data_IF_329867823277
#
_entry.id   IF_329867823277
#
_cell.length_a   1.000
_cell.length_b   1.000
_cell.length_c   1.000
_cell.angle_alpha   90.00
_cell.angle_beta   90.00
_cell.angle_gamma   90.00
#
_symmetry.space_group_name_H-M   'P 1'
#
loop_
_entity.id
_entity.type
_entity.pdbx_description
1 polymer ?
#
# COMPACT_ATOMS: atom_id res chain seq x y z
N UNK A 1 -26.76 3.58 -4.44
CA UNK A 1 -27.11 2.17 -5.10
C UNK A 1 -27.33 0.99 -4.36
N UNK A 2 -27.50 -0.23 -4.08
CA UNK A 2 -27.56 -0.92 -2.86
C UNK A 2 -26.98 -2.45 -3.86
N UNK A 3 -25.82 -2.61 -2.87
CA UNK A 3 -24.98 -4.02 -2.90
C UNK A 3 -24.94 -4.66 -1.72
N UNK A 4 -25.77 -5.95 -2.27
CA UNK A 4 -25.90 -7.36 -0.85
C UNK A 4 -26.29 -6.21 0.62
N UNK A 5 -25.91 -6.69 1.55
CA UNK A 5 -26.55 -5.94 2.94
C UNK A 5 -26.36 -4.30 2.84
N UNK A 6 -25.43 -3.98 1.72
CA UNK A 6 -25.02 -2.17 2.19
C UNK A 6 -25.84 -1.09 0.93
N UNK A 7 -25.99 -0.34 1.44
CA UNK A 7 -25.94 0.57 0.71
C UNK A 7 -24.80 1.67 0.43
N UNK A 8 -24.59 1.81 -0.84
CA UNK A 8 -23.40 2.15 -1.46
C UNK A 8 -24.32 3.90 -2.06
N UNK A 9 -22.78 4.98 -1.11
CA UNK A 9 -23.13 6.09 -1.87
C UNK A 9 -22.74 6.16 -2.72
N UNK A 10 -23.56 7.43 -3.89
CA UNK A 10 -23.53 7.63 -4.92
C UNK A 10 -21.99 8.71 -4.96
N UNK A 11 -20.74 8.53 -4.94
CA UNK A 11 -19.31 9.28 -4.03
C UNK A 11 -18.22 8.80 -5.15
N UNK A 12 -17.14 9.71 -5.05
CA UNK A 12 -16.15 8.80 -5.43
C UNK A 12 -14.59 9.48 -4.53
N UNK A 13 -13.45 8.30 -4.80
CA UNK A 13 -12.24 8.36 -3.78
C UNK A 13 -11.50 9.57 -4.50
N UNK A 14 -10.94 10.23 -3.91
CA UNK A 14 -10.01 11.01 -4.07
C UNK A 14 -8.61 10.81 -3.88
N UNK A 15 -7.97 10.58 -5.41
CA UNK A 15 -6.33 9.87 -5.18
C UNK A 15 -5.20 10.99 -6.22
N UNK A 16 -4.14 10.73 -5.48
CA UNK A 16 -2.96 11.09 -5.99
C UNK A 16 -1.49 10.57 -6.66
N UNK A 17 -1.31 11.35 -7.32
CA UNK A 17 -0.16 11.01 -8.00
C UNK A 17 1.52 10.89 -7.47
N UNK A 18 2.14 9.55 -7.03
CA UNK A 18 3.15 9.21 -6.47
C UNK A 18 3.84 8.68 -7.22
N UNK A 19 5.37 8.72 -6.96
CA UNK A 19 6.46 7.66 -7.33
C UNK A 19 6.75 6.04 -6.53
N UNK A 20 6.61 5.23 -7.23
CA UNK A 20 6.55 3.86 -6.99
C UNK A 20 7.61 3.13 -7.54
N UNK A 21 8.61 2.43 -6.19
CA UNK A 21 9.15 1.09 -7.00
C UNK A 21 8.67 -0.03 -6.44
N UNK A 22 8.68 -1.36 -7.38
CA UNK A 22 7.92 -2.39 -6.82
C UNK A 22 9.56 -3.72 -6.92
N UNK A 23 9.53 -4.55 -5.45
CA UNK A 23 10.82 -4.94 -4.92
C UNK A 23 10.99 -6.13 -5.04
N UNK A 24 10.96 -7.42 -5.53
CA UNK A 24 11.33 -8.49 -4.86
C UNK A 24 12.31 -9.02 -4.14
N UNK A 25 11.58 -9.47 -2.76
CA UNK A 25 13.15 -9.79 -1.94
C UNK A 25 12.89 -11.19 -1.66
N UNK A 26 13.64 -12.23 -2.33
CA UNK A 26 13.87 -13.39 -2.19
C UNK A 26 14.72 -14.22 -1.52
N UNK A 27 14.42 -14.99 -0.41
CA UNK A 27 14.62 -15.73 0.88
C UNK A 27 14.68 -17.61 0.88
N UNK A 28 15.45 -17.77 1.68
CA UNK A 28 15.93 -19.44 1.81
C UNK A 28 14.46 -19.78 2.10
N UNK A 29 13.30 -19.06 2.65
CA UNK A 29 11.69 -19.99 2.89
C UNK A 29 11.21 -18.29 2.94
N UNK A 30 9.62 -18.80 2.95
CA UNK A 30 8.12 -17.99 3.34
C UNK A 30 8.64 -17.14 4.12
N UNK A 31 8.89 -17.44 5.30
CA UNK A 31 9.00 -17.12 6.81
C UNK A 31 10.32 -15.75 6.71
N UNK A 32 11.53 -16.17 6.45
CA UNK A 32 12.74 -14.94 5.79
C UNK A 32 12.28 -13.88 4.94
N UNK A 33 11.64 -14.53 3.73
CA UNK A 33 11.22 -13.47 2.53
C UNK A 33 10.37 -12.76 3.38
N UNK A 34 9.16 -13.09 3.77
CA UNK A 34 8.13 -12.26 4.68
C UNK A 34 9.05 -11.50 5.87
N UNK A 35 9.61 -11.71 6.88
CA UNK A 35 10.20 -10.76 7.89
C UNK A 35 11.19 -10.22 7.09
N UNK A 36 11.66 -10.15 6.28
CA UNK A 36 12.13 -9.06 5.11
C UNK A 36 11.74 -8.21 4.66
N UNK A 37 10.66 -8.63 3.85
CA UNK A 37 9.52 -7.87 3.66
C UNK A 37 8.62 -6.63 4.74
N UNK A 38 8.00 -7.32 6.01
CA UNK A 38 7.42 -6.78 6.78
C UNK A 38 8.60 -5.60 7.83
N UNK A 39 9.28 -6.16 8.09
CA UNK A 39 10.50 -5.32 8.39
C UNK A 39 10.91 -3.89 7.68
N UNK A 40 10.93 -4.08 6.01
CA UNK A 40 11.44 -3.01 5.15
C UNK A 40 9.87 -1.78 4.93
N UNK A 41 8.71 -2.87 5.18
CA UNK A 41 7.77 -1.80 5.35
C UNK A 41 6.76 -1.33 6.46
N UNK A 42 7.48 -1.49 7.38
CA UNK A 42 7.55 -1.16 9.09
C UNK A 42 7.55 0.21 8.81
N UNK A 43 6.87 1.37 9.65
CA UNK A 43 7.24 2.59 10.01
C UNK A 43 6.52 3.11 8.36
N UNK A 44 5.36 3.14 7.63
CA UNK A 44 5.52 3.50 6.54
C UNK A 44 3.99 2.80 5.88
N UNK A 45 2.68 4.39 6.96
CA UNK A 45 1.45 3.77 6.71
C UNK A 45 1.15 5.65 5.57
N UNK A 46 1.56 6.50 6.16
CA UNK A 46 1.71 8.11 5.58
C UNK A 46 2.49 8.84 5.06
N UNK A 47 2.69 8.92 3.98
CA UNK A 47 3.70 10.10 3.79
C UNK A 47 3.71 11.87 4.23
N UNK A 48 2.57 11.69 5.36
CA UNK A 48 2.00 12.77 6.12
C UNK A 48 3.02 12.70 7.35
N UNK A 49 3.69 11.87 7.97
CA UNK A 49 4.53 12.27 8.90
C UNK A 49 5.33 10.60 8.89
N UNK A 50 4.86 9.27 8.08
CA UNK A 50 5.89 8.30 7.74
C UNK A 50 6.94 8.53 7.00
N UNK A 51 8.14 8.26 7.07
CA UNK A 51 9.02 7.87 6.13
C UNK A 51 9.19 7.74 4.63
N UNK A 52 7.76 6.63 4.33
CA UNK A 52 7.49 6.56 2.99
C UNK A 52 5.87 5.88 3.20
N UNK A 53 5.29 5.60 2.30
CA UNK A 53 4.18 4.83 2.09
C UNK A 53 4.98 3.67 2.09
N UNK A 54 4.30 2.21 2.32
CA UNK A 54 4.96 1.07 2.00
C UNK A 54 4.30 -0.13 2.41
N UNK A 55 4.21 -1.61 1.81
CA UNK A 55 3.43 -2.41 2.39
C UNK A 55 4.04 -3.94 1.12
N UNK A 56 3.34 -4.85 1.87
CA UNK A 56 3.51 -6.17 1.59
C UNK A 56 2.46 -5.90 0.31
N UNK A 57 2.63 -6.22 -0.84
CA UNK A 57 1.68 -6.63 -2.42
C UNK A 57 1.25 -8.41 -1.64
N UNK A 58 2.34 -9.02 -2.56
CA UNK A 58 2.11 -10.94 -2.15
C UNK A 58 3.02 -11.74 -2.46
N UNK A 59 2.88 -12.52 -1.74
CA UNK A 59 3.59 -13.99 -1.68
C UNK A 59 3.79 -14.52 -3.21
N UNK A 60 5.16 -14.66 -3.67
CA UNK A 60 5.43 -15.04 -5.02
C UNK A 60 5.87 -16.79 -5.18
N UNK A 61 5.50 -17.31 -5.95
CA UNK A 61 6.41 -18.96 -5.89
C UNK A 61 7.26 -18.94 -6.74
N UNK A 62 8.20 -20.18 -6.23
CA UNK A 62 9.78 -19.71 -6.80
C UNK A 62 9.75 -19.96 -7.75
N UNK A 63 8.61 -20.49 -9.01
CA UNK A 63 8.76 -20.54 -10.70
C UNK A 63 8.76 -18.97 -10.93
N UNK A 64 8.10 -18.02 -10.37
CA UNK A 64 7.83 -16.56 -10.35
C UNK A 64 9.15 -15.69 -10.41
N UNK A 65 10.10 -16.47 -9.51
CA UNK A 65 11.63 -15.67 -9.35
C UNK A 65 12.48 -16.15 -10.15
N UNK A 66 13.47 -15.04 -10.15
CA UNK A 66 14.26 -14.75 -11.34
C UNK A 66 15.54 -16.13 -10.40
N UNK A 67 15.57 -16.48 -9.54
CA UNK A 67 16.42 -17.45 -8.62
C UNK A 67 15.79 -18.40 -8.20
N UNK A 68 14.79 -19.04 -8.68
CA UNK A 68 14.03 -19.98 -7.96
C UNK A 68 13.72 -20.39 -6.27
N UNK A 69 13.58 -19.06 -6.12
CA UNK A 69 13.61 -19.29 -4.38
C UNK A 69 12.12 -18.39 -4.01
N UNK A 70 11.30 -18.77 -2.93
CA UNK A 70 10.41 -17.82 -2.94
C UNK A 70 10.36 -16.73 -2.05
N UNK A 71 9.75 -15.90 -3.46
CA UNK A 71 9.70 -14.29 -2.60
C UNK A 71 8.10 -13.40 -1.99
N UNK A 72 8.78 -12.33 -1.57
CA UNK A 72 7.51 -11.35 -1.51
C UNK A 72 7.96 -9.96 -2.10
N UNK A 73 6.79 -9.67 -2.67
CA UNK A 73 7.04 -8.03 -3.64
C UNK A 73 5.93 -6.99 -3.06
N UNK A 74 6.92 -6.52 -2.72
CA UNK A 74 6.73 -5.16 -1.56
C UNK A 74 6.99 -3.90 -2.71
N UNK A 75 5.95 -2.72 -2.23
CA UNK A 75 6.09 -1.27 -2.67
C UNK A 75 6.54 -0.51 -1.82
N UNK A 76 7.13 0.44 -2.20
CA UNK A 76 8.11 1.99 -1.84
C UNK A 76 7.35 3.13 -2.56
N UNK A 77 6.28 3.93 -2.04
CA UNK A 77 6.06 5.70 -2.72
C UNK A 77 6.59 6.55 -1.67
N UNK A 78 6.75 7.38 -2.66
CA UNK A 78 7.51 8.78 -2.26
C UNK A 78 6.37 9.48 -3.33
N UNK A 79 6.70 10.87 -3.16
CA UNK A 79 5.88 11.84 -3.74
C UNK A 79 7.15 12.46 -4.88
N UNK A 80 8.18 12.32 -4.03
CA UNK A 80 9.80 12.91 -5.26
C UNK A 80 10.07 11.32 -5.08
N UNK A 81 11.31 11.71 -6.79
CA UNK A 81 12.52 10.74 -6.75
C UNK A 81 13.36 10.84 -5.90
N UNK A 82 14.05 11.79 -5.54
CA UNK A 82 15.13 11.71 -4.59
C UNK A 82 14.71 11.38 -3.11
N UNK A 83 13.51 11.41 -2.75
CA UNK A 83 13.12 10.95 -1.57
C UNK A 83 13.06 9.50 -1.48
N UNK A 84 12.42 8.81 -2.67
CA UNK A 84 11.66 7.36 -2.88
C UNK A 84 13.20 6.99 -2.95
N UNK A 85 14.55 7.52 -3.81
CA UNK A 85 15.45 6.53 -3.92
C UNK A 85 16.23 6.70 -2.25
N UNK A 86 15.89 7.73 -1.38
CA UNK A 86 16.31 7.84 -0.25
C UNK A 86 15.89 6.26 1.05
N UNK A 87 14.65 6.29 0.58
CA UNK A 87 13.82 5.55 1.38
C UNK A 87 13.95 4.08 1.08
N UNK A 88 14.17 3.89 -0.76
CA UNK A 88 14.62 2.29 -1.09
C UNK A 88 16.05 2.16 -0.48
N UNK A 89 17.22 3.17 -0.75
CA UNK A 89 18.54 2.56 -0.06
C UNK A 89 18.51 2.58 1.53
N UNK A 90 17.35 3.22 2.23
CA UNK A 90 17.29 3.12 3.71
C UNK A 90 17.06 1.90 4.31
N UNK A 91 15.81 1.86 3.53
CA UNK A 91 14.73 0.16 3.89
C UNK A 91 15.49 -1.00 3.38
N UNK A 92 16.15 -0.96 1.89
CA UNK A 92 16.96 -1.97 1.10
C UNK A 92 17.98 -2.32 2.71
N UNK A 93 19.14 -1.68 2.93
CA UNK A 93 20.19 -1.72 3.46
C UNK A 93 19.84 -1.80 4.90
N UNK A 94 19.38 -1.29 5.58
CA UNK A 94 18.46 -1.61 6.82
C UNK A 94 17.81 -3.04 7.44
N UNK A 95 17.15 -2.83 6.04
CA UNK A 95 16.09 -4.59 6.52
C UNK A 95 16.31 -5.23 5.78
N UNK A 96 16.37 -5.37 4.33
CA UNK A 96 16.57 -6.42 3.68
C UNK A 96 18.16 -6.88 2.87
N UNK A 97 19.07 -6.22 3.18
CA UNK A 97 20.56 -6.79 3.04
C UNK A 97 20.83 -7.46 4.17
N UNK A 98 20.60 -7.06 5.60
CA UNK A 98 20.34 -7.37 7.10
C UNK A 98 19.62 -8.49 7.70
N UNK A 99 18.67 -8.99 6.44
CA UNK A 99 18.07 -10.22 7.00
C UNK A 99 18.57 -11.69 6.53
N UNK A 100 18.64 -12.91 6.80
CA UNK A 100 19.15 -14.11 6.47
C UNK A 100 18.89 -14.16 5.25
N UNK A 101 19.47 -15.14 4.51
CA UNK A 101 19.20 -15.30 3.06
C UNK A 101 18.91 -14.56 2.08
N UNK A 102 18.61 -13.14 2.51
CA UNK A 102 17.99 -12.40 1.66
C UNK A 102 18.60 -11.92 0.29
N UNK A 103 17.92 -11.95 -1.39
CA UNK A 103 18.01 -11.21 -2.16
C UNK A 103 17.10 -10.07 -2.72
N UNK A 104 17.52 -9.23 -3.44
CA UNK A 104 16.71 -8.32 -4.04
C UNK A 104 16.87 -8.22 -5.57
N UNK A 105 15.70 -8.03 -5.92
CA UNK A 105 15.28 -7.87 -7.84
C UNK A 105 14.52 -7.02 -7.68
N UNK A 106 14.44 -5.98 -9.08
CA UNK A 106 13.65 -5.42 -9.60
C UNK A 106 12.23 -6.10 -9.80
N UNK A 107 11.18 -5.71 -9.83
CA UNK A 107 9.53 -6.41 -9.99
C UNK A 107 9.26 -5.34 -10.99
N UNK A 108 10.02 -4.14 -12.02
CA UNK A 108 9.62 -3.46 -12.76
C UNK A 108 10.63 -3.38 -14.12
N UNK A 109 10.82 -4.50 -14.46
CA UNK A 109 12.01 -4.68 -15.38
C UNK A 109 11.86 -3.87 -16.73
N UNK A 110 10.72 -3.86 -16.75
CA UNK A 110 10.70 -3.12 -18.62
C UNK A 110 10.11 -1.37 -18.54
N UNK A 111 10.43 -1.02 -17.29
CA UNK A 111 10.64 0.41 -16.93
C UNK A 111 11.39 1.20 -17.46
N UNK A 112 11.59 1.92 -18.22
CA UNK A 112 12.61 2.84 -19.03
C UNK A 112 13.45 3.65 -17.52
N UNK A 113 12.60 4.13 -17.05
CA UNK A 113 13.68 5.13 -15.13
C UNK A 113 13.38 4.48 -14.27
N UNK A 114 14.60 4.28 -13.91
CA UNK A 114 15.37 3.32 -12.87
C UNK A 114 16.37 3.97 -12.05
N UNK A 115 16.54 3.79 -10.50
CA UNK A 115 17.28 4.09 -9.67
C UNK A 115 18.17 3.54 -9.32
N UNK A 116 19.60 3.86 -9.49
CA UNK A 116 20.80 2.60 -9.38
C UNK A 116 20.55 2.86 -7.47
N UNK A 117 19.88 1.73 -7.16
CA UNK A 117 19.69 1.00 -5.58
C UNK A 117 21.01 0.11 -5.44
N UNK A 118 20.87 -1.04 -5.78
CA UNK A 118 22.19 -2.20 -5.66
C UNK A 118 23.45 -1.32 -5.39
N UNK A 119 23.68 -0.47 -6.69
CA UNK A 119 24.99 0.03 -6.57
C UNK A 119 25.18 1.06 -5.71
N UNK A 120 24.26 1.87 -5.05
CA UNK A 120 24.44 2.46 -3.61
C UNK A 120 24.64 1.75 -2.47
N UNK A 121 24.02 0.56 -2.46
CA UNK A 121 24.07 -0.23 -1.27
C UNK A 121 25.37 -1.18 -1.64
N UNK A 122 25.90 -1.71 -2.69
CA UNK A 122 27.19 -2.41 -3.20
C UNK A 122 28.33 -1.57 -2.41
N UNK A 123 28.37 -0.23 -1.68
CA UNK A 123 29.21 0.25 -1.41
C UNK A 123 29.65 -0.29 0.34
N UNK A 124 28.44 -0.92 0.86
CA UNK A 124 28.70 -1.62 1.85
C UNK A 124 30.27 -2.82 1.88
N UNK A 125 30.33 -3.54 1.03
CA UNK A 125 31.20 -4.35 0.48
C UNK A 125 32.39 -3.72 0.32
N UNK A 126 33.17 -2.30 0.76
CA UNK A 126 34.35 -1.52 0.85
C UNK A 126 35.29 -2.30 0.10
N UNK A 127 35.15 -1.73 -1.17
CA UNK A 127 36.03 -2.26 -2.66
C UNK A 127 35.98 -4.17 -2.71
N UNK A 128 35.24 -5.10 -1.91
CA UNK A 128 35.18 -6.29 -2.49
C UNK A 128 34.07 -6.64 -2.78
N UNK A 129 32.88 -5.49 -3.07
CA UNK A 129 32.08 -5.76 -3.69
C UNK A 129 32.30 -6.25 -5.18
N UNK A 130 31.47 -7.05 -5.89
CA UNK A 130 31.50 -7.59 -7.58
C UNK A 130 30.42 -7.39 -8.30
N UNK A 131 30.79 -6.66 -9.70
CA UNK A 131 29.60 -6.95 -9.88
C UNK A 131 29.61 -8.44 -11.24
N UNK A 132 28.00 -8.55 -11.25
CA UNK A 132 28.00 -10.01 -12.02
C UNK A 132 26.56 -9.33 -13.06
N UNK A 133 26.86 -10.72 -14.07
CA UNK A 133 25.58 -10.91 -14.58
C UNK A 133 24.68 -12.34 -13.85
N UNK A 134 24.20 -12.48 -12.98
CA UNK A 134 23.14 -13.89 -12.81
C UNK A 134 21.94 -13.66 -13.01
N UNK A 135 21.04 -14.88 -13.11
CA UNK A 135 19.54 -14.70 -13.24
C UNK A 135 19.10 -13.60 -14.59
N UNK A 136 19.73 -13.41 -15.65
CA UNK A 136 19.68 -12.73 -16.01
C UNK A 136 19.63 -11.48 -16.05
N UNK A 137 20.42 -10.81 -14.77
CA UNK A 137 19.67 -9.66 -14.07
C UNK A 137 21.40 -9.11 -14.04
N UNK A 138 21.61 -7.79 -14.37
CA UNK A 138 22.70 -7.16 -13.80
C UNK A 138 22.77 -7.03 -12.25
N UNK A 139 23.97 -7.69 -11.76
CA UNK A 139 23.41 -7.58 -10.25
C UNK A 139 25.01 -7.25 -9.28
N UNK A 140 24.76 -6.90 -8.00
CA UNK A 140 26.16 -7.01 -7.19
C UNK A 140 25.75 -7.73 -6.60
N UNK A 141 26.74 -8.52 -6.02
CA UNK A 141 27.13 -9.68 -4.79
C UNK A 141 28.21 -8.20 -3.78
N UNK A 142 27.82 -8.47 -3.01
CA UNK A 142 28.41 -7.88 -1.72
C UNK A 142 28.71 -8.86 -0.30
N UNK A 143 30.04 -9.24 -0.42
CA UNK A 143 30.22 -9.52 0.85
C UNK A 143 29.77 -9.29 1.95
N UNK A 144 29.29 -10.76 2.67
CA UNK A 144 28.39 -10.30 4.35
C UNK A 144 29.01 -11.48 5.01
N UNK A 145 28.75 -11.13 6.66
CA UNK A 145 28.87 -12.44 7.54
C UNK A 145 28.58 -13.77 7.28
N UNK A 146 27.17 -14.11 6.51
CA UNK A 146 26.37 -15.11 5.93
C UNK A 146 26.86 -15.97 4.92
N UNK A 147 27.67 -14.66 4.05
CA UNK A 147 28.04 -15.13 2.36
C UNK A 147 28.03 -13.72 1.70
N UNK A 148 27.14 -13.63 0.72
CA UNK A 148 26.72 -12.88 0.23
C UNK A 148 25.50 -12.21 -0.10
N UNK A 149 24.89 -10.84 0.17
CA UNK A 149 24.38 -10.59 -0.53
C UNK A 149 23.93 -10.21 -1.92
N UNK A 150 22.92 -10.67 -2.55
CA UNK A 150 22.91 -10.48 -4.50
C UNK A 150 21.93 -9.29 -4.11
N UNK A 151 22.00 -7.89 -5.04
CA UNK A 151 20.84 -7.19 -5.22
C UNK A 151 20.71 -6.54 -6.59
N UNK A 152 20.09 -6.17 -7.49
CA UNK A 152 20.20 -6.07 -8.45
C UNK A 152 20.33 -4.60 -8.53
N UNK A 153 21.29 -3.94 -9.99
CA UNK A 153 22.37 -2.70 -10.12
C UNK A 153 21.17 -1.83 -9.58
N UNK A 154 19.81 -1.58 -10.30
CA UNK A 154 18.98 -0.72 -10.82
C UNK A 154 17.40 -1.35 -10.11
N UNK A 155 16.50 -0.39 -9.81
CA UNK A 155 15.01 -0.89 -9.51
C UNK A 155 14.17 0.27 -10.55
N UNK A 156 13.25 -0.29 -11.26
CA UNK A 156 12.36 0.50 -11.88
C UNK A 156 11.52 1.56 -11.36
N UNK A 157 11.01 2.55 -11.79
CA UNK A 157 10.51 3.67 -11.18
C UNK A 157 9.33 3.85 -12.07
N UNK A 158 7.47 3.82 -11.39
CA UNK A 158 6.42 4.10 -12.22
C UNK A 158 6.18 5.62 -11.95
N UNK A 159 5.11 6.61 -12.33
CA UNK A 159 4.06 7.26 -11.94
C UNK A 159 3.03 5.94 -11.74
N UNK A 160 2.88 6.34 -10.34
CA UNK A 160 1.23 5.29 -9.35
C UNK A 160 0.66 6.31 -8.61
N UNK A 161 -0.33 5.86 -8.23
CA UNK A 161 -1.85 6.52 -7.98
C UNK A 161 -1.77 6.03 -6.37
N UNK A 162 -1.81 7.14 -5.40
CA UNK A 162 -1.85 6.80 -3.80
C UNK A 162 -3.18 7.56 -3.36
N UNK A 163 -3.87 6.71 -2.33
CA UNK A 163 -4.77 7.34 -1.14
C UNK A 163 -6.37 6.86 -1.77
N UNK A 164 -6.50 6.03 -3.28
CA UNK A 164 -7.87 5.37 -3.33
C UNK A 164 -8.36 4.59 -2.54
N UNK A 165 -9.72 5.22 -1.72
CA UNK A 165 -10.02 4.59 -0.91
C UNK A 165 -11.49 4.07 -0.62
N UNK A 166 -12.02 3.41 0.03
CA UNK A 166 -13.34 3.17 0.87
C UNK A 166 -13.36 3.04 2.14
N UNK A 167 -14.76 3.57 3.00
CA UNK A 167 -15.14 3.97 4.08
C UNK A 167 -16.16 2.34 3.85
N UNK A 168 -16.10 1.76 5.61
CA UNK A 168 -17.11 1.17 5.86
C UNK A 168 -17.41 1.44 6.82
N UNK A 169 -18.88 1.42 7.08
CA UNK A 169 -19.95 2.24 8.00
C UNK A 169 -20.45 0.96 8.57
N UNK A 170 -20.56 0.39 9.51
CA UNK A 170 -20.58 -0.81 10.25
C UNK A 170 -22.03 -0.45 11.72
N UNK A 171 -22.89 -1.18 11.79
CA UNK A 171 -23.69 -1.24 13.24
C UNK A 171 -22.71 -1.28 14.39
N UNK A 172 -21.05 -1.99 14.38
CA UNK A 172 -20.69 -2.45 15.32
C UNK A 172 -19.01 -2.71 15.19
N UNK A 173 -18.45 -2.09 15.76
CA UNK A 173 -17.20 -2.60 15.64
C UNK A 173 -16.85 -3.71 15.13
N UNK A 174 -17.33 -5.09 15.64
CA UNK A 174 -17.04 -6.62 15.02
C UNK A 174 -17.31 -7.07 13.17
N UNK A 175 -18.59 -6.55 13.37
CA UNK A 175 -18.67 -6.38 11.85
C UNK A 175 -18.57 -5.30 11.06
N UNK A 176 -17.85 -4.37 11.64
CA UNK A 176 -16.93 -3.37 10.93
C UNK A 176 -15.21 -3.94 10.44
N UNK A 177 -14.68 -4.53 11.23
CA UNK A 177 -13.32 -4.93 11.90
C UNK A 177 -13.39 -6.14 10.43
N UNK A 178 -14.59 -7.19 10.67
CA UNK A 178 -14.43 -8.34 9.63
C UNK A 178 -15.12 -7.91 8.43
N UNK A 179 -15.41 -7.05 8.17
CA UNK A 179 -15.75 -6.88 6.72
C UNK A 179 -14.62 -5.62 6.39
N UNK A 180 -13.39 -5.22 6.96
CA UNK A 180 -12.26 -5.04 6.22
C UNK A 180 -11.04 -5.82 6.26
N UNK A 181 -11.53 -6.68 7.07
CA UNK A 181 -10.44 -7.82 6.73
C UNK A 181 -11.56 -8.61 5.52
N UNK A 182 -11.85 -9.29 5.81
CA UNK A 182 -12.29 -9.73 4.30
C UNK A 182 -11.68 -9.01 2.85
N UNK A 183 -12.39 -7.30 2.71
CA UNK A 183 -12.03 -6.60 1.96
C UNK A 183 -10.88 -6.54 1.42
N UNK A 184 -9.78 -6.86 2.77
CA UNK A 184 -8.28 -6.33 2.14
C UNK A 184 -7.79 -7.89 1.56
N UNK A 185 -8.14 -9.04 2.16
CA UNK A 185 -7.82 -10.23 2.08
C UNK A 185 -8.46 -10.42 0.40
N UNK A 186 -9.73 -9.79 -0.10
CA UNK A 186 -9.98 -10.36 -1.21
C UNK A 186 -9.20 -9.56 -2.14
N UNK A 187 -9.04 -8.31 -2.00
CA UNK A 187 -7.94 -7.22 -2.67
C UNK A 187 -6.30 -8.15 -2.80
N UNK A 188 -5.77 -8.54 -1.71
CA UNK A 188 -5.12 -9.14 -2.13
C UNK A 188 -4.32 -10.50 -2.56
N UNK A 189 -5.63 -10.99 -2.50
CA UNK A 189 -5.59 -12.38 -3.61
C UNK A 189 -6.33 -12.47 -4.88
N UNK A 190 -6.64 -11.02 -5.13
CA UNK A 190 -7.07 -10.95 -6.21
C UNK A 190 -6.52 -10.07 -7.63
N UNK A 191 -5.72 -8.88 -6.68
CA UNK A 191 -5.29 -7.57 -7.30
C UNK A 191 -3.75 -7.76 -7.43
N UNK A 192 -2.64 -7.87 -8.02
CA UNK A 192 -1.46 -7.78 -7.92
C UNK A 192 -0.93 -6.44 -8.53
N UNK A 193 -0.61 -5.86 -7.91
CA UNK A 193 0.10 -4.53 -8.23
C UNK A 193 -0.69 -3.42 -7.49
N UNK A 194 -1.09 -3.84 -6.06
CA UNK A 194 -1.66 -3.09 -5.02
C UNK A 194 -1.25 -3.58 -4.04
N UNK A 195 -1.10 -1.75 -2.57
CA UNK A 195 -0.87 -2.64 -1.57
C UNK A 195 -1.89 -1.65 -0.46
N UNK A 196 -2.18 -2.24 0.84
CA UNK A 196 -2.93 -1.05 1.47
C UNK A 196 -1.49 -0.71 2.63
N UNK A 197 -1.26 0.52 2.93
CA UNK A 197 -0.13 1.03 3.30
C UNK A 197 -0.32 1.16 4.75
N UNK A 198 -1.96 0.79 5.46
CA UNK A 198 -1.91 0.99 6.80
C UNK A 198 -2.01 -0.35 7.64
N UNK A 199 -1.80 -0.02 8.97
CA UNK A 199 -1.82 -1.13 9.41
C UNK A 199 -2.58 -2.28 9.58
N UNK A 200 -2.34 -3.34 9.22
CA UNK A 200 -3.75 -4.88 8.54
C UNK A 200 -3.91 -4.43 7.47
N UNK A 201 -3.79 -3.22 6.90
CA UNK A 201 -4.83 -2.37 5.50
C UNK A 201 -5.51 -1.75 6.07
N UNK A 202 -5.57 -1.41 7.47
CA UNK A 202 -7.15 -0.38 7.93
C UNK A 202 -6.90 0.87 8.48
N UNK A 203 -7.54 1.34 8.27
CA UNK A 203 -7.44 2.56 8.98
C UNK A 203 -8.75 3.11 9.94
N UNK A 204 -8.13 3.08 11.27
CA UNK A 204 -9.21 3.65 11.95
C UNK A 204 -9.74 4.96 12.52
N UNK A 205 -8.62 5.61 12.27
CA UNK A 205 -8.67 7.07 12.40
C UNK A 205 -9.50 8.10 11.90
N UNK A 206 -8.97 7.81 10.63
CA UNK A 206 -9.97 8.84 9.48
C UNK A 206 -8.86 10.22 9.48
N UNK A 207 -9.01 10.89 7.93
CA UNK A 207 -8.50 12.21 8.60
C UNK A 207 -9.17 12.97 7.55
N UNK A 208 -9.05 14.38 7.84
CA UNK A 208 -9.05 15.50 6.75
C UNK A 208 -8.26 16.31 6.94
N UNK A 209 -8.38 17.15 5.68
CA UNK A 209 -7.02 18.61 5.79
C UNK A 209 -7.20 19.08 6.59
N UNK A 210 -6.28 19.58 7.49
CA UNK A 210 -6.30 20.62 8.03
C UNK A 210 -6.59 20.75 9.12
N UNK A 211 -6.79 21.63 10.36
CA UNK A 211 -7.84 21.38 11.52
C UNK A 211 -8.83 22.89 11.51
N UNK A 212 -9.98 22.68 12.21
CA UNK A 212 -11.04 23.99 12.51
C UNK A 212 -10.16 24.30 13.88
N UNK A 213 -9.36 23.52 14.51
CA UNK A 213 -9.13 24.67 15.95
C UNK A 213 -7.25 24.67 15.97
N UNK A 214 -6.71 24.32 15.68
CA UNK A 214 -5.77 24.22 15.33
C UNK A 214 -4.87 24.40 13.93
N UNK A 215 -4.55 25.92 13.53
CA UNK A 215 -4.12 26.19 12.33
C UNK A 215 -2.95 25.53 11.38
N UNK A 216 -2.15 25.06 12.73
CA UNK A 216 -0.39 24.54 12.28
C UNK A 216 -0.47 23.21 11.41
N UNK A 217 -2.03 22.40 12.15
CA UNK A 217 -1.67 20.90 11.73
C UNK A 217 -2.14 20.42 10.07
N UNK A 218 -1.57 19.68 9.56
CA UNK A 218 -1.56 19.49 8.66
C UNK A 218 -2.62 18.71 8.27
N UNK A 219 -2.77 17.90 8.99
CA UNK A 219 -4.42 16.82 9.07
C UNK A 219 -4.79 16.82 10.76
N UNK A 220 -6.29 16.53 10.85
CA UNK A 220 -7.24 16.01 12.07
C UNK A 220 -8.01 14.90 11.49
N UNK A 221 -8.42 14.39 12.59
CA UNK A 221 -9.84 13.65 12.66
C UNK A 221 -10.72 13.86 11.97
N UNK A 222 -11.32 12.99 11.00
CA UNK A 222 -12.66 13.02 10.24
C UNK A 222 -13.48 13.23 10.98
N UNK A 223 -13.68 14.52 11.81
CA UNK A 223 -15.11 14.49 12.53
C UNK A 223 -16.88 14.26 11.90
N UNK A 224 -16.67 14.31 10.46
CA UNK A 224 -18.14 13.75 9.92
C UNK A 224 -17.79 12.64 9.62
N UNK A 225 -17.07 11.55 9.65
CA UNK A 225 -17.39 10.22 9.99
C UNK A 225 -16.90 9.92 11.38
N UNK A 226 -16.59 10.16 12.17
CA UNK A 226 -16.73 10.22 14.01
C UNK A 226 -18.58 9.89 14.03
N UNK A 227 -18.32 8.07 14.83
CA UNK A 227 -19.82 8.03 15.71
C UNK A 227 -19.64 8.65 16.61
N UNK A 228 -19.02 8.86 17.85
CA UNK A 228 -18.92 9.63 18.89
C UNK A 228 -19.47 11.07 18.54
N UNK A 229 -19.30 12.11 17.43
CA UNK A 229 -19.73 13.16 17.42
C UNK A 229 -21.17 12.82 16.24
N UNK A 230 -21.81 12.32 16.00
CA UNK A 230 -22.70 12.00 15.04
C UNK A 230 -23.79 12.79 15.77
N UNK A 231 -23.99 12.72 16.92
CA UNK A 231 -25.22 13.96 17.92
C UNK A 231 -24.83 15.51 18.32
N UNK A 232 -23.22 15.00 18.13
CA UNK A 232 -22.79 16.62 18.15
C UNK A 232 -22.77 17.57 17.56
N UNK A 233 -22.39 17.26 15.65
CA UNK A 233 -22.45 17.88 15.15
C UNK A 233 -23.15 18.14 13.96
N UNK A 234 -23.42 19.28 13.16
CA UNK A 234 -25.06 19.49 12.86
C UNK A 234 -24.70 18.32 11.21
N UNK A 235 -23.89 18.49 10.57
CA UNK A 235 -23.18 17.69 8.87
C UNK A 235 -22.69 16.32 9.38
N UNK A 236 -22.92 15.72 10.20
CA UNK A 236 -22.40 14.53 10.61
C UNK A 236 -22.67 13.07 9.41
N UNK A 237 -22.19 12.49 9.08
CA UNK A 237 -22.28 12.11 7.50
C UNK A 237 -22.30 10.29 8.15
N UNK A 238 -21.93 9.81 9.61
CA UNK A 238 -22.67 9.04 10.37
C UNK A 238 -24.28 8.38 10.40
N UNK A 239 -24.96 7.54 9.80
CA UNK A 239 -26.12 7.13 10.17
C UNK A 239 -26.35 6.49 11.35
N UNK A 240 -27.70 6.55 11.99
CA UNK A 240 -28.05 6.49 13.02
C UNK A 240 -28.14 4.84 13.85
N UNK A 241 -28.13 3.85 12.49
CA UNK A 241 -27.74 2.53 13.20
C UNK A 241 -25.91 2.14 12.85
N UNK A 242 -25.38 3.08 12.57
CA UNK A 242 -24.07 3.09 12.97
C UNK A 242 -22.96 3.63 13.91
N UNK A 243 -22.05 2.36 14.48
CA UNK A 243 -21.20 3.06 15.77
C UNK A 243 -19.56 2.51 15.10
N UNK A 244 -19.63 2.11 14.15
CA UNK A 244 -18.14 2.14 13.57
C UNK A 244 -17.77 2.24 12.17
N UNK A 245 -16.72 3.26 12.07
CA UNK A 245 -16.24 3.60 10.65
C UNK A 245 -14.92 2.75 10.41
N UNK A 246 -14.71 2.12 9.25
CA UNK A 246 -13.29 1.68 9.31
C UNK A 246 -13.13 2.37 7.81
N UNK A 247 -11.51 2.73 6.97
CA UNK A 247 -11.44 3.20 6.09
C UNK A 247 -10.05 2.17 5.37
N UNK A 248 -10.54 1.81 4.11
CA UNK A 248 -9.59 1.33 3.65
C UNK A 248 -9.13 2.25 2.70
N UNK A 249 -8.04 2.26 2.45
CA UNK A 249 -6.61 2.79 1.56
C UNK A 249 -5.48 2.41 1.07
N UNK A 250 -5.64 2.17 -0.91
CA UNK A 250 -5.05 1.47 -1.46
C UNK A 250 -4.47 2.24 -2.55
N UNK A 251 -3.14 2.11 -2.31
CA UNK A 251 -1.79 2.94 -3.74
C UNK A 251 -2.15 1.27 -4.84
N UNK A 252 -1.58 1.91 -5.66
CA UNK A 252 -1.61 0.84 -6.77
C UNK A 252 -0.29 1.63 -7.76
N UNK A 253 -0.07 0.46 -9.05
CA UNK A 253 1.15 0.76 -10.06
C UNK A 253 0.23 1.93 -11.40
N UNK A 254 -1.20 2.05 -11.41
CA UNK A 254 -1.89 2.85 -11.98
C UNK A 254 -3.37 2.59 -11.45
N UNK A 255 -3.91 3.71 -12.11
CA UNK A 255 -5.36 3.93 -11.48
C UNK A 255 -6.48 3.12 -11.79
N UNK A 256 -6.46 2.28 -12.79
CA UNK A 256 -7.08 1.04 -12.91
C UNK A 256 -7.10 0.38 -11.61
N UNK A 257 -5.81 -0.13 -11.49
CA UNK A 257 -5.45 -1.07 -10.68
C UNK A 257 -6.45 -0.87 -8.98
N UNK A 258 -6.33 0.56 -8.67
CA UNK A 258 -6.76 0.96 -7.84
C UNK A 258 -8.40 0.94 -7.81
N UNK A 259 -8.76 1.37 -9.41
CA UNK A 259 -10.07 1.14 -8.95
C UNK A 259 -10.86 -0.04 -9.07
N UNK A 260 -9.94 -1.02 -9.65
CA UNK A 260 -10.26 -2.55 -9.26
C UNK A 260 -10.27 -3.09 -7.95
N UNK A 261 -9.31 -2.78 -6.98
CA UNK A 261 -8.96 -2.76 -5.84
C UNK A 261 -10.15 -2.14 -5.11
N UNK A 262 -10.79 -0.91 -5.08
CA UNK A 262 -11.64 -0.62 -4.49
C UNK A 262 -12.83 -1.18 -4.79
N UNK A 263 -13.50 -0.87 -6.01
CA UNK A 263 -14.83 -2.42 -6.48
C UNK A 263 -14.81 -3.78 -5.36
N UNK A 264 -13.46 -4.06 -5.20
CA UNK A 264 -13.54 -5.70 -5.09
C UNK A 264 -13.65 -5.45 -3.44
N UNK A 265 -13.17 -4.57 -2.78
CA UNK A 265 -13.04 -4.54 -1.06
C UNK A 265 -14.54 -3.93 -1.10
N UNK A 266 -15.13 -2.85 -1.84
CA UNK A 266 -16.35 -2.86 -1.53
C UNK A 266 -17.18 -4.07 -2.11
N UNK A 267 -17.35 -4.52 -2.75
CA UNK A 267 -17.81 -6.06 -2.93
C UNK A 267 -18.22 -7.07 -1.92
N UNK A 268 -16.90 -7.12 -1.37
CA UNK A 268 -16.35 -8.45 -0.26
C UNK A 268 -17.28 -7.71 0.70
N UNK A 269 -16.48 -6.65 1.43
CA UNK A 269 -17.12 -5.72 2.33
C UNK A 269 -18.90 -5.57 2.68
N UNK A 270 -19.45 -5.69 1.79
CA UNK A 270 -20.84 -5.51 1.46
C UNK A 270 -21.77 -6.74 1.65
N UNK A 271 -20.60 -8.47 1.73
CA UNK A 271 -21.01 -9.61 1.96
C UNK A 271 -21.36 -9.81 3.75
N UNK A 272 -20.89 -8.59 4.42
CA UNK A 272 -20.94 -8.87 5.68
C UNK A 272 -22.04 -8.21 6.43
N UNK A 273 -22.79 -8.89 7.40
CA UNK A 273 -23.90 -8.93 8.25
C UNK A 273 -23.67 -7.87 8.84
N UNK A 274 -24.30 -7.03 9.11
CA UNK A 274 -24.03 -5.44 9.86
C UNK A 274 -23.45 -4.34 9.41
N UNK A 275 -23.09 -4.33 7.99
CA UNK A 275 -22.42 -3.40 7.32
C UNK A 275 -23.32 -2.32 6.53
N UNK A 276 -23.65 -1.49 7.08
CA UNK A 276 -24.97 -0.62 6.57
C UNK A 276 -24.47 0.21 5.45
N UNK A 277 -23.37 0.61 5.22
CA UNK A 277 -23.14 1.76 4.11
C UNK A 277 -21.82 1.71 3.55
N UNK A 278 -21.33 1.80 2.78
CA UNK A 278 -19.98 1.82 1.34
C UNK A 278 -19.92 3.64 1.07
N UNK A 279 -18.90 3.95 1.95
CA UNK A 279 -19.05 5.21 0.78
C UNK A 279 -17.28 5.49 0.65
N UNK A 280 -16.99 6.41 0.52
CA UNK A 280 -15.23 7.20 -0.15
C UNK A 280 -15.33 8.35 0.28
N UNK A 281 -14.14 8.73 0.71
CA UNK A 281 -13.78 9.84 1.29
C UNK A 281 -12.64 10.86 -0.03
N UNK A 282 -13.48 12.29 -0.31
CA UNK A 282 -12.30 12.91 -1.38
C UNK A 282 -12.68 14.64 -0.45
N UNK A 283 -12.39 15.34 -1.15
CA UNK A 283 -11.47 16.56 -0.76
C UNK A 283 -12.54 17.62 -1.89
N UNK A 284 -13.56 17.21 -2.01
CA UNK A 284 -14.26 18.07 -3.32
C UNK A 284 -13.78 18.26 -4.84
N UNK A 285 -13.03 17.54 -4.95
CA UNK A 285 -12.54 16.82 -6.05
C UNK A 285 -11.46 18.55 -6.41
N UNK A 286 -10.79 19.02 -5.54
CA UNK A 286 -9.85 20.23 -5.51
C UNK A 286 -8.57 20.02 -5.02
N UNK A 287 -8.17 18.60 -4.97
CA UNK A 287 -6.91 18.30 -4.20
C UNK A 287 -5.96 17.25 -5.13
N UNK A 288 -6.70 16.43 -5.44
CA UNK A 288 -6.12 14.94 -6.73
C UNK A 288 -6.55 14.76 -7.74
N UNK A 289 -6.04 14.93 -8.41
CA UNK A 289 -6.53 14.79 -10.08
C UNK A 289 -7.53 13.98 -10.50
N UNK A 290 -6.97 12.66 -9.98
CA UNK A 290 -7.83 11.27 -9.47
C UNK A 290 -9.18 10.93 -9.18
N UNK A 291 -9.94 10.74 -10.01
CA UNK A 291 -11.59 10.80 -9.28
C UNK A 291 -12.41 9.60 -9.53
N UNK A 292 -12.16 8.71 -8.76
CA UNK A 292 -12.56 7.40 -8.50
C UNK A 292 -13.53 6.73 -8.33
N UNK A 293 -14.56 7.20 -8.92
CA UNK A 293 -15.94 6.57 -8.64
C UNK A 293 -16.53 5.64 -7.89
N UNK A 294 -16.61 5.33 -6.70
CA UNK A 294 -17.11 4.27 -6.21
C UNK A 294 -17.98 3.08 -6.80
N UNK A 295 -19.69 3.95 -7.31
CA UNK A 295 -20.47 2.51 -8.47
C UNK A 295 -19.69 2.34 -9.63
N UNK A 296 -18.59 2.68 -10.27
CA UNK A 296 -18.10 2.42 -11.50
C UNK A 296 -17.25 1.31 -11.14
N UNK A 297 -15.87 1.71 -9.93
CA UNK A 297 -15.34 0.78 -9.18
C UNK A 297 -15.96 -0.57 -9.21
N UNK A 298 -17.59 -0.50 -8.57
CA UNK A 298 -18.17 -1.62 -8.10
C UNK A 298 -18.37 -2.48 -9.43
N UNK A 299 -19.07 -1.50 -10.27
CA UNK A 299 -19.80 -2.36 -11.59
C UNK A 299 -18.37 -2.84 -12.12
N UNK A 300 -17.37 -2.52 -12.50
CA UNK A 300 -15.82 -3.18 -13.39
C UNK A 300 -15.58 -4.59 -12.48
N UNK A 301 -15.66 -4.54 -11.11
CA UNK A 301 -15.23 -5.53 -9.76
C UNK A 301 -16.12 -7.01 -10.03
N UNK A 302 -17.53 -6.05 -10.56
CA UNK A 302 -18.40 -7.59 -11.17
C UNK A 302 -18.27 -8.79 -12.12
#
# INVERSE_FOLDING_TARGET
>A
MKVNYAEVEETFAEAFPMYCSRILITALNEKWALTAAQVATGFASSIIMSPAEAAVENVVSPTETPDNRVGVLIQIYHRSLPDLKGQLVARMGQCVLTCPTTRAFDALPEVKRRIRVGRTLSKFGDGFEKKDRMFNRDVWRIPVMEGEFIVEDSFGVVKAVAGGNILILAEDEESGLRAAEEAISAVRNSVKGVIAPFPGGIVRSGSKVGSLKYAKLAASTNHLYCPTLRDVIKDSKVPQDVKCVYELVFNGLNVDLVKKAMGLAALAASKVSGVKKIAAANYGGKLGPYKISLAEAIEKAK
#
